data_IF_806086379128
#
_entry.id   IF_806086379128
#
_cell.length_a   1.000
_cell.length_b   1.000
_cell.length_c   1.000
_cell.angle_alpha   90.00
_cell.angle_beta   90.00
_cell.angle_gamma   90.00
#
_symmetry.space_group_name_H-M   'P 1'
#
loop_
_entity.id
_entity.type
_entity.pdbx_description
1 polymer ?
#
# COMPACT_ATOMS: atom_id res chain seq x y z
N UNK A 1 -10.96 -10.14 -7.64
CA UNK A 1 -10.63 -9.20 -6.67
C UNK A 1 -10.07 -7.31 -7.61
N UNK A 2 -9.92 -6.97 -7.01
CA UNK A 2 -9.70 -5.20 -7.56
C UNK A 2 -7.81 -5.42 -7.77
N UNK A 3 -7.39 -4.76 -8.73
CA UNK A 3 -5.83 -4.93 -8.68
C UNK A 3 -5.53 -3.81 -7.89
N UNK A 4 -4.31 -3.73 -7.31
CA UNK A 4 -4.18 -1.79 -6.35
C UNK A 4 -3.24 -2.28 -6.80
N UNK A 5 -2.45 -0.34 -7.40
CA UNK A 5 -1.10 0.20 -7.64
C UNK A 5 -1.19 1.01 -6.05
N UNK A 6 -0.24 0.67 -5.78
CA UNK A 6 0.38 0.88 -4.14
C UNK A 6 1.72 1.85 -4.54
N UNK A 7 1.58 3.36 -4.36
CA UNK A 7 2.89 4.41 -3.95
C UNK A 7 3.11 4.60 -2.95
N UNK A 8 4.46 4.97 -2.94
CA UNK A 8 4.79 6.16 -1.92
C UNK A 8 4.60 7.46 -2.51
N UNK A 9 3.61 7.80 -1.51
CA UNK A 9 3.35 9.47 -1.78
C UNK A 9 4.14 10.25 -1.08
N UNK A 10 4.80 10.20 0.20
CA UNK A 10 5.57 10.86 1.27
C UNK A 10 6.98 9.96 2.04
N UNK A 11 7.70 10.87 1.97
CA UNK A 11 8.70 10.35 3.36
C UNK A 11 8.82 11.25 4.44
N UNK A 12 8.29 11.51 5.16
CA UNK A 12 7.95 12.53 5.94
C UNK A 12 8.82 12.86 6.56
N UNK A 13 9.82 12.22 7.11
CA UNK A 13 11.03 12.50 7.65
C UNK A 13 12.02 11.58 7.23
N UNK A 14 12.18 10.45 7.68
CA UNK A 14 12.87 9.08 7.38
C UNK A 14 12.76 8.32 6.57
N UNK A 15 13.42 7.38 6.02
CA UNK A 15 13.18 5.91 5.95
C UNK A 15 14.52 4.82 5.56
N UNK A 16 14.74 4.06 6.52
CA UNK A 16 15.63 3.36 6.48
C UNK A 16 15.98 2.35 5.36
N UNK A 17 15.01 1.89 4.89
CA UNK A 17 14.88 0.71 3.17
C UNK A 17 15.00 1.87 1.82
N UNK A 18 15.18 3.13 1.75
CA UNK A 18 15.74 4.23 1.02
C UNK A 18 14.24 4.41 0.07
N UNK A 19 13.14 4.34 0.38
CA UNK A 19 12.15 4.79 -0.43
C UNK A 19 11.99 5.80 -0.83
N UNK A 20 11.47 6.30 -1.83
CA UNK A 20 11.06 7.50 -2.54
C UNK A 20 10.00 7.78 -2.99
N UNK A 21 9.24 9.14 -2.82
CA UNK A 21 7.95 9.50 -3.59
C UNK A 21 8.35 9.08 -5.42
N UNK A 22 7.20 8.23 -5.64
CA UNK A 22 6.82 7.75 -7.02
C UNK A 22 7.34 6.47 -6.71
N UNK A 23 7.95 5.56 -6.31
CA UNK A 23 7.90 4.28 -5.86
C UNK A 23 6.87 3.43 -5.67
N UNK A 24 7.06 2.20 -6.49
CA UNK A 24 5.37 1.47 -6.56
C UNK A 24 5.73 0.10 -6.52
N UNK A 25 4.66 -0.71 -5.92
CA UNK A 25 4.20 -1.87 -6.34
C UNK A 25 3.35 -2.12 -6.48
N UNK A 26 2.60 -3.40 -6.73
CA UNK A 26 1.24 -3.77 -6.92
C UNK A 26 0.58 -4.83 -6.43
N UNK A 27 -0.81 -4.95 -6.30
CA UNK A 27 -1.25 -6.24 -5.91
C UNK A 27 -2.05 -6.77 -6.88
N UNK A 28 -1.81 -8.12 -7.72
CA UNK A 28 -2.72 -8.23 -8.52
C UNK A 28 -3.66 -9.44 -8.31
N UNK A 29 -4.38 -9.98 -9.03
CA UNK A 29 -4.59 -11.30 -8.94
C UNK A 29 -4.81 -11.73 -7.24
N UNK A 30 -4.84 -13.18 -7.15
CA UNK A 30 -5.31 -13.02 -5.54
C UNK A 30 -4.56 -12.96 -4.53
N UNK A 31 -4.11 -12.24 -4.61
CA UNK A 31 -3.03 -11.19 -3.40
C UNK A 31 -1.73 -11.27 -3.66
N UNK A 32 -1.04 -11.36 -4.87
CA UNK A 32 0.54 -11.50 -5.59
C UNK A 32 0.72 -10.25 -5.47
N UNK A 33 2.02 -10.36 -5.12
CA UNK A 33 2.52 -8.50 -4.95
C UNK A 33 3.81 -8.71 -6.30
N UNK A 34 3.64 -7.68 -7.22
CA UNK A 34 4.59 -7.42 -7.98
C UNK A 34 5.08 -6.07 -7.72
N UNK A 35 6.44 -6.44 -8.10
CA UNK A 35 7.56 -5.00 -7.98
C UNK A 35 7.97 -5.10 -9.54
N UNK A 36 7.82 -3.43 -9.83
CA UNK A 36 8.29 -3.57 -11.29
C UNK A 36 9.71 -3.21 -11.15
N UNK A 37 10.95 -3.78 -12.31
CA UNK A 37 11.82 -3.38 -12.53
C UNK A 37 12.59 -3.51 -11.27
N UNK A 38 13.36 -2.50 -11.05
CA UNK A 38 14.49 -2.76 -9.84
C UNK A 38 14.03 -2.15 -8.27
N UNK A 39 12.29 -1.36 -8.62
CA UNK A 39 11.58 -1.12 -7.35
C UNK A 39 12.19 -3.04 -6.24
N UNK A 40 11.52 -1.80 -4.96
CA UNK A 40 11.31 -2.43 -3.56
C UNK A 40 10.56 -2.32 -2.79
N UNK A 41 10.05 -3.06 -1.85
CA UNK A 41 9.33 -2.47 -0.75
C UNK A 41 9.79 -3.16 0.59
N UNK A 42 9.79 -2.45 1.44
CA UNK A 42 10.20 -2.43 2.57
C UNK A 42 9.23 -3.35 3.52
N UNK A 43 9.83 -4.81 3.56
CA UNK A 43 9.28 -6.25 4.55
C UNK A 43 7.96 -5.40 5.53
N UNK A 44 8.83 -4.27 6.66
CA UNK A 44 8.17 -3.73 7.97
C UNK A 44 6.94 -2.99 7.01
N UNK A 45 7.14 -2.27 6.33
CA UNK A 45 6.09 -1.54 5.56
C UNK A 45 4.92 -2.35 5.16
N UNK A 46 5.34 -3.49 4.10
CA UNK A 46 4.58 -4.33 3.40
C UNK A 46 3.81 -5.28 4.55
N UNK A 47 4.47 -5.39 5.80
CA UNK A 47 3.51 -6.13 7.06
C UNK A 47 2.51 -4.97 7.32
N UNK A 48 2.76 -3.66 7.42
CA UNK A 48 1.61 -3.00 7.82
C UNK A 48 0.55 -2.46 7.10
N UNK A 49 0.87 -2.76 5.87
CA UNK A 49 -0.11 -2.40 4.57
C UNK A 49 -0.88 -3.91 4.14
N UNK A 50 -0.61 -4.75 4.95
CA UNK A 50 -1.17 -6.31 4.44
C UNK A 50 -2.70 -6.20 5.03
N UNK A 51 -2.72 -6.30 6.14
CA UNK A 51 -4.42 -6.27 6.33
C UNK A 51 -5.44 -5.11 5.67
N UNK A 52 -4.94 -4.37 5.11
CA UNK A 52 -5.52 -3.71 4.26
C UNK A 52 -5.84 -3.58 3.08
N UNK A 53 -4.79 -4.06 2.07
CA UNK A 53 -4.80 -4.25 1.03
C UNK A 53 -5.83 -5.27 0.74
N UNK A 54 -5.87 -6.55 1.19
CA UNK A 54 -6.43 -8.11 1.34
C UNK A 54 -7.81 -7.26 1.25
N UNK A 55 -8.17 -6.72 2.02
CA UNK A 55 -9.83 -5.60 2.34
C UNK A 55 -10.19 -4.64 1.00
N UNK A 56 -8.95 -4.33 0.68
CA UNK A 56 -9.05 -3.48 -0.74
C UNK A 56 -9.48 -3.45 -1.76
N UNK A 57 -8.61 -5.54 -2.13
CA UNK A 57 -9.08 -6.21 -3.06
C UNK A 57 -10.07 -6.70 -3.40
N UNK A 58 -10.85 -6.81 -2.05
CA UNK A 58 -12.09 -7.06 -2.16
C UNK A 58 -12.90 -6.02 -1.55
N UNK A 59 -12.88 -5.12 -2.10
CA UNK A 59 -13.55 -3.45 -1.58
C UNK A 59 -15.23 -3.56 -1.63
N UNK A 60 -15.72 -4.50 -2.62
CA UNK A 60 -17.31 -4.52 -3.20
C UNK A 60 -17.81 -5.74 -2.29
N UNK A 61 -17.16 -6.43 -1.15
CA UNK A 61 -17.67 -7.52 -0.37
C UNK A 61 -17.52 -6.15 1.19
N UNK A 62 -17.27 -5.43 1.22
CA UNK A 62 -17.45 -4.19 2.58
C UNK A 62 -18.52 -4.10 2.53
N UNK A 63 -19.04 -3.89 3.80
CA UNK A 63 -20.08 -2.53 3.77
C UNK A 63 -19.99 -1.16 3.78
N UNK A 64 -20.93 -0.59 3.09
CA UNK A 64 -21.13 0.74 2.87
C UNK A 64 -20.63 1.95 3.65
N UNK A 65 -20.70 1.51 4.89
CA UNK A 65 -19.80 2.58 6.06
C UNK A 65 -18.72 2.18 6.28
N UNK A 66 -17.94 1.02 6.02
CA UNK A 66 -16.84 0.23 6.16
C UNK A 66 -15.32 1.48 5.45
N UNK A 67 -14.48 1.95 7.08
CA UNK A 67 -13.55 2.90 6.74
C UNK A 67 -12.27 2.17 6.10
N UNK A 68 -11.98 1.05 5.88
CA UNK A 68 -10.75 0.79 4.90
C UNK A 68 -11.40 0.94 3.29
N UNK A 69 -12.53 0.37 2.98
CA UNK A 69 -13.30 1.54 1.68
C UNK A 69 -12.64 2.55 1.21
N UNK A 70 -12.62 3.73 2.40
CA UNK A 70 -12.86 4.98 2.17
C UNK A 70 -11.23 4.99 2.29
N UNK A 71 -10.34 4.29 3.04
CA UNK A 71 -8.89 4.75 3.49
C UNK A 71 -8.17 4.69 2.01
N UNK A 72 -7.52 5.98 1.53
CA UNK A 72 -6.49 6.33 0.63
C UNK A 72 -5.67 5.64 0.69
N UNK A 73 -5.25 6.61 2.08
CA UNK A 73 -3.39 6.63 2.32
C UNK A 73 -3.46 5.75 3.65
N UNK A 74 -2.11 5.15 3.83
CA UNK A 74 -1.63 4.00 4.72
C UNK A 74 -0.42 4.19 5.21
N UNK A 75 0.58 4.18 6.34
CA UNK A 75 1.51 4.47 6.61
C UNK A 75 2.25 2.79 6.93
N UNK A 76 3.78 3.16 6.64
CA UNK A 76 4.42 2.24 7.49
C UNK A 76 4.47 2.25 9.10
N UNK A 77 5.00 1.53 9.60
CA UNK A 77 4.90 1.35 11.20
C UNK A 77 5.42 2.22 12.11
N UNK A 78 6.68 3.15 10.89
CA UNK A 78 7.07 4.37 11.41
C UNK A 78 6.35 5.70 11.09
N UNK A 79 5.85 6.43 12.48
CA UNK A 79 4.94 7.71 12.36
C UNK A 79 5.68 8.82 11.70
N UNK A 80 6.98 8.61 11.47
CA UNK A 80 7.78 9.44 11.00
C UNK A 80 8.30 9.25 9.68
N UNK A 81 7.75 7.76 8.84
CA UNK A 81 8.56 6.78 7.92
C UNK A 81 7.49 7.62 7.07
N UNK A 82 7.06 6.36 5.67
CA UNK A 82 6.99 6.65 4.62
C UNK A 82 5.29 6.51 4.64
N UNK A 83 4.01 7.14 4.13
CA UNK A 83 2.96 7.00 3.83
C UNK A 83 2.81 6.31 2.37
N UNK A 84 2.06 5.42 2.27
CA UNK A 84 1.89 5.51 0.91
C UNK A 84 0.13 5.86 0.33
N UNK A 85 0.12 5.66 -0.90
CA UNK A 85 -1.49 5.90 -1.47
C UNK A 85 -1.62 4.85 -2.02
N UNK A 86 -2.73 4.28 -1.96
CA UNK A 86 -3.57 3.26 -2.31
C UNK A 86 -4.51 3.43 -3.10
N UNK A 87 -4.66 3.10 -4.53
CA UNK A 87 -5.49 3.02 -5.55
C UNK A 87 -5.90 1.60 -6.44
N UNK A 88 -7.21 1.56 -6.55
CA UNK A 88 -7.82 0.33 -7.21
C UNK A 88 -7.67 0.45 -8.67
N UNK A 89 -7.12 -0.04 -9.19
CA UNK A 89 -6.71 -0.14 -10.92
C UNK A 89 -8.53 -0.79 -11.96
#
# INVERSE_FOLDING_TARGET
MKELKVEVHEVRERCGAKHKPGDVFFVRGEGTVEIPGNSRICLYALNSLFPFLTSKQREKELPDDDWVAETKYLCCPDPRGVTFRITPL
#
